data_IF_817872748175
#
_entry.id   IF_817872748175
#
_cell.length_a   1.000
_cell.length_b   1.000
_cell.length_c   1.000
_cell.angle_alpha   90.00
_cell.angle_beta   90.00
_cell.angle_gamma   90.00
#
_symmetry.space_group_name_H-M   'P 1'
#
loop_
_entity.id
_entity.type
_entity.pdbx_description
1 polymer ?
#
# COMPACT_ATOMS: atom_id res chain seq x y z
N UNK A 1 -6.19 -11.44 8.00
CA UNK A 1 -5.46 -10.24 8.63
C UNK A 1 -6.40 -9.42 8.84
N UNK A 2 -7.35 -8.68 8.15
CA UNK A 2 -8.68 -8.03 8.36
C UNK A 2 -9.90 -8.36 8.99
N UNK A 3 -9.80 -9.87 8.59
CA UNK A 3 -11.03 -10.59 9.23
C UNK A 3 -10.52 -10.42 10.67
N UNK A 4 -9.48 -10.93 10.92
CA UNK A 4 -8.88 -11.03 12.04
C UNK A 4 -9.17 -9.69 13.37
N UNK A 5 -8.70 -9.02 12.63
CA UNK A 5 -8.67 -7.56 13.13
C UNK A 5 -9.73 -6.66 13.69
N UNK A 6 -11.44 -6.96 12.28
CA UNK A 6 -12.61 -7.22 12.80
C UNK A 6 -13.07 -7.27 13.74
N UNK A 7 -12.57 -8.93 13.78
CA UNK A 7 -13.27 -9.88 15.26
C UNK A 7 -13.03 -9.65 16.63
N UNK A 8 -11.18 -8.92 16.28
CA UNK A 8 -10.85 -8.65 17.56
C UNK A 8 -11.13 -6.94 17.87
N UNK A 9 -11.35 -6.15 17.48
CA UNK A 9 -12.25 -4.81 17.82
C UNK A 9 -13.62 -5.47 18.13
N UNK A 10 -14.16 -6.29 17.48
CA UNK A 10 -15.58 -6.31 18.07
C UNK A 10 -15.79 -6.75 19.28
N UNK A 11 -14.74 -7.54 19.63
CA UNK A 11 -15.15 -8.05 20.84
C UNK A 11 -14.88 -7.13 21.98
N UNK A 12 -15.96 -7.14 22.89
CA UNK A 12 -15.64 -5.86 24.49
C UNK A 12 -14.95 -6.26 25.09
N UNK A 13 -13.55 -6.93 25.51
CA UNK A 13 -12.88 -7.46 26.47
C UNK A 13 -11.17 -6.78 25.61
N UNK A 14 -11.92 -6.62 24.09
CA UNK A 14 -10.44 -5.41 23.51
C UNK A 14 -10.39 -4.27 23.21
N UNK A 15 -11.78 -3.82 24.12
CA UNK A 15 -11.69 -1.79 23.45
C UNK A 15 -10.46 -1.10 24.13
N UNK A 16 -9.92 -0.88 23.88
CA UNK A 16 -8.94 0.11 23.97
C UNK A 16 -7.28 -0.74 24.13
N UNK A 17 -7.82 -1.78 23.29
CA UNK A 17 -6.72 -2.69 23.07
C UNK A 17 -6.17 -2.31 21.73
N UNK A 18 -4.73 -2.74 20.97
CA UNK A 18 -4.54 -3.00 19.92
C UNK A 18 -4.60 -4.32 19.45
N UNK A 19 -5.20 -4.86 18.18
CA UNK A 19 -4.72 -6.34 17.70
C UNK A 19 -3.10 -6.47 17.66
N UNK A 20 -2.69 -7.53 18.39
CA UNK A 20 -1.94 -8.44 18.71
C UNK A 20 -1.45 -9.84 18.21
N UNK A 21 -3.02 -9.98 17.91
CA UNK A 21 -3.29 -12.01 17.43
C UNK A 21 -2.83 -12.37 16.26
N UNK A 22 -3.00 -13.61 15.97
CA UNK A 22 -2.75 -14.25 15.18
C UNK A 22 -1.59 -13.50 14.02
N UNK A 23 -1.64 -13.18 12.62
CA UNK A 23 -0.82 -12.69 11.63
C UNK A 23 -0.33 -11.39 12.54
N UNK A 24 -1.11 -10.71 13.54
CA UNK A 24 -0.90 -9.11 13.64
C UNK A 24 0.35 -9.18 14.79
N UNK A 25 0.71 -10.63 15.50
CA UNK A 25 1.52 -10.93 16.54
C UNK A 25 2.74 -10.13 15.72
N UNK A 26 3.02 -10.90 14.58
CA UNK A 26 4.17 -11.24 13.47
C UNK A 26 4.62 -9.59 12.55
N UNK A 27 3.70 -9.77 12.20
CA UNK A 27 4.30 -8.12 11.40
C UNK A 27 2.31 -6.81 11.48
N UNK A 28 2.81 -5.94 12.07
CA UNK A 28 2.11 -4.68 12.60
C UNK A 28 1.02 -4.20 11.36
N UNK A 29 1.31 -4.36 9.71
CA UNK A 29 0.50 -4.58 8.74
C UNK A 29 0.58 -5.61 7.79
N UNK A 30 0.50 -7.04 8.01
CA UNK A 30 0.01 -8.09 7.38
C UNK A 30 -0.72 -8.11 6.51
N UNK A 31 -2.10 -7.27 6.08
CA UNK A 31 -2.72 -6.92 5.46
C UNK A 31 -2.35 -6.69 4.54
N UNK A 32 -1.30 -5.10 4.15
CA UNK A 32 -0.27 -4.95 3.06
C UNK A 32 0.39 -5.72 2.57
N UNK A 33 1.04 -6.27 3.81
CA UNK A 33 2.10 -7.70 2.61
C UNK A 33 1.50 -8.33 1.90
N UNK A 34 -0.22 -8.74 2.13
CA UNK A 34 -0.73 -9.46 1.40
C UNK A 34 -1.35 -8.84 -0.27
N UNK A 35 -1.40 -7.40 0.37
CA UNK A 35 -1.77 -6.21 -0.81
C UNK A 35 -0.52 -6.82 -2.20
N UNK A 36 0.78 -6.13 -1.30
CA UNK A 36 1.48 -6.45 -2.06
C UNK A 36 1.93 -7.32 -2.56
N UNK A 37 2.16 -8.33 -2.06
CA UNK A 37 2.55 -9.34 -2.47
C UNK A 37 1.53 -10.02 -3.89
N UNK A 38 0.32 -9.96 -3.55
CA UNK A 38 -1.31 -10.33 -4.72
C UNK A 38 -0.51 -9.29 -5.73
N UNK A 39 -0.46 -8.00 -5.86
CA UNK A 39 -0.33 -6.87 -6.76
C UNK A 39 1.09 -7.87 -7.59
N UNK A 40 2.23 -8.06 -6.75
CA UNK A 40 3.63 -8.40 -7.22
C UNK A 40 3.24 -9.98 -8.36
N UNK A 41 2.53 -10.76 -7.24
CA UNK A 41 2.51 -12.10 -8.16
C UNK A 41 1.55 -12.05 -9.15
N UNK A 42 0.35 -10.88 -9.48
CA UNK A 42 -0.55 -11.02 -10.44
C UNK A 42 0.57 -9.70 -11.89
N UNK A 43 1.64 -9.42 -11.37
CA UNK A 43 2.35 -8.71 -12.56
C UNK A 43 3.39 -9.63 -12.65
N UNK A 44 4.49 -10.35 -11.89
CA UNK A 44 5.17 -11.91 -12.74
C UNK A 44 4.02 -13.12 -13.23
N UNK A 45 2.93 -13.30 -13.08
CA UNK A 45 2.06 -13.82 -13.82
C UNK A 45 1.59 -13.47 -15.34
N UNK A 46 1.73 -11.98 -15.72
CA UNK A 46 1.52 -11.68 -16.59
C UNK A 46 2.94 -11.30 -17.69
N UNK A 47 3.94 -11.59 -16.66
CA UNK A 47 4.99 -11.46 -17.73
C UNK A 47 5.21 -11.90 -18.83
N UNK A 48 4.85 -13.59 -19.37
CA UNK A 48 4.85 -13.92 -20.76
C UNK A 48 4.08 -13.56 -21.70
N UNK A 49 2.93 -12.86 -21.50
CA UNK A 49 2.29 -12.13 -22.62
C UNK A 49 2.35 -10.92 -22.51
N UNK A 50 3.75 -10.09 -21.92
CA UNK A 50 3.71 -8.79 -22.12
C UNK A 50 4.92 -8.55 -22.92
N UNK A 51 4.59 -7.23 -24.15
CA UNK A 51 5.36 -7.23 -25.24
C UNK A 51 5.53 -5.80 -25.22
N UNK A 52 6.97 -5.13 -25.37
CA UNK A 52 6.95 -3.46 -25.91
C UNK A 52 7.08 -2.77 -24.69
N UNK A 53 5.97 -1.37 -25.40
CA UNK A 53 5.31 -0.63 -24.28
C UNK A 53 4.47 -1.58 -22.94
N UNK A 54 3.92 -2.62 -23.53
CA UNK A 54 2.87 -3.36 -22.06
C UNK A 54 3.92 -3.32 -20.70
N UNK A 55 5.12 -3.48 -20.79
CA UNK A 55 6.08 -3.75 -19.56
C UNK A 55 5.64 -2.01 -18.40
N UNK A 56 5.30 -1.18 -19.30
CA UNK A 56 4.81 0.07 -18.01
C UNK A 56 3.77 -0.56 -17.17
N UNK A 57 3.03 -1.49 -17.14
CA UNK A 57 2.49 -2.29 -16.67
C UNK A 57 3.05 -2.47 -14.92
N UNK A 58 4.28 -2.41 -14.80
CA UNK A 58 4.90 -2.57 -13.51
C UNK A 58 4.98 -1.19 -12.82
N UNK A 59 4.54 -0.01 -13.29
CA UNK A 59 4.26 0.94 -12.60
C UNK A 59 3.03 0.87 -11.65
N UNK A 60 2.05 0.12 -11.83
CA UNK A 60 1.21 -0.19 -11.18
C UNK A 60 1.19 -0.93 -9.63
N UNK A 61 2.20 -2.33 -9.43
CA UNK A 61 2.32 -2.64 -8.90
C UNK A 61 3.46 -2.12 -7.91
N UNK A 62 4.47 -1.32 -8.46
CA UNK A 62 5.37 0.12 -7.82
C UNK A 62 4.79 1.28 -7.39
N UNK A 63 3.59 1.51 -7.76
CA UNK A 63 2.97 2.73 -7.35
C UNK A 63 2.28 2.52 -6.07
N UNK A 64 1.53 1.56 -6.38
CA UNK A 64 0.80 0.83 -5.13
C UNK A 64 1.53 0.49 -3.68
N UNK A 65 2.93 -0.14 -4.01
CA UNK A 65 3.67 0.16 -3.18
C UNK A 65 4.43 0.77 -2.27
N UNK A 66 4.91 2.16 -3.41
CA UNK A 66 4.77 3.30 -2.55
C UNK A 66 3.84 4.22 -2.23
N UNK A 67 2.39 4.14 -2.03
CA UNK A 67 1.60 4.62 -1.54
C UNK A 67 1.27 3.89 -0.03
N UNK A 68 1.07 2.39 -0.54
CA UNK A 68 1.13 1.40 1.18
C UNK A 68 2.14 1.75 1.62
N UNK A 69 3.38 1.91 1.65
CA UNK A 69 4.27 2.72 2.06
C UNK A 69 4.83 3.66 3.10
N UNK A 70 4.93 4.79 2.23
CA UNK A 70 5.38 6.35 2.25
C UNK A 70 4.17 7.40 2.24
N UNK A 71 3.02 6.96 1.86
CA UNK A 71 1.97 8.16 1.68
C UNK A 71 0.97 7.80 2.67
N UNK A 72 0.01 6.83 2.35
CA UNK A 72 -1.28 6.48 2.98
C UNK A 72 -1.43 5.57 4.00
N UNK A 73 -0.94 4.83 3.36
CA UNK A 73 -0.87 3.24 4.13
C UNK A 73 -0.25 3.34 5.81
N UNK A 74 0.70 2.66 5.96
CA UNK A 74 1.48 2.57 6.81
C UNK A 74 2.01 3.61 8.01
N UNK A 75 2.56 5.14 7.27
CA UNK A 75 2.88 6.30 8.14
C UNK A 75 1.57 6.52 9.18
N UNK A 76 0.28 6.98 8.32
CA UNK A 76 -1.05 7.46 8.66
C UNK A 76 -1.37 6.43 9.85
N UNK A 77 -1.41 5.14 9.67
CA UNK A 77 -2.46 4.07 10.99
C UNK A 77 -1.19 4.04 11.67
N UNK A 78 -0.16 4.07 11.34
CA UNK A 78 0.87 4.17 13.04
C UNK A 78 1.13 5.53 13.74
N UNK A 79 0.97 6.85 12.62
CA UNK A 79 0.29 7.64 13.81
C UNK A 79 -0.81 7.90 14.43
N UNK A 80 -1.76 7.52 13.93
CA UNK A 80 -2.87 7.01 14.59
C UNK A 80 -2.99 5.92 16.20
N UNK A 81 -2.26 4.95 15.67
CA UNK A 81 -2.44 3.90 16.61
C UNK A 81 -1.59 4.59 17.99
N UNK A 82 -0.01 5.58 17.57
CA UNK A 82 0.96 6.07 18.24
C UNK A 82 -0.29 6.73 19.12
N UNK A 83 -0.91 7.97 18.99
CA UNK A 83 -1.51 8.97 19.56
C UNK A 83 -2.81 8.29 20.55
N UNK A 84 -3.18 6.62 19.95
CA UNK A 84 -3.94 6.04 20.60
C UNK A 84 -3.36 5.30 21.98
N UNK A 85 -2.43 4.71 21.82
CA UNK A 85 -1.65 3.72 22.71
C UNK A 85 -0.27 3.95 22.60
N UNK A 86 0.33 5.25 22.21
CA UNK A 86 2.06 5.57 22.70
C UNK A 86 2.34 5.66 23.88
N UNK A 87 1.18 6.25 25.13
CA UNK A 87 1.63 6.03 26.21
C UNK A 87 1.51 4.48 27.16
N UNK A 88 1.06 3.81 26.55
CA UNK A 88 1.13 2.66 27.30
C UNK A 88 2.48 1.24 26.88
N UNK A 89 3.23 1.27 28.11
CA UNK A 89 4.58 0.33 27.89
C UNK A 89 4.35 -0.32 26.97
N UNK A 90 2.95 -1.45 27.72
CA UNK A 90 3.13 -3.01 26.77
C UNK A 90 2.77 -2.54 24.77
N UNK A 91 2.55 -1.21 24.75
CA UNK A 91 2.09 -0.88 23.16
C UNK A 91 3.75 -0.83 22.77
N UNK A 92 4.60 -0.33 23.40
CA UNK A 92 5.82 0.18 23.28
C UNK A 92 6.71 -0.87 22.84
N UNK A 93 6.67 -2.02 23.61
CA UNK A 93 7.64 -3.33 23.82
C UNK A 93 6.96 -4.00 22.25
N UNK A 94 5.64 -4.07 22.04
CA UNK A 94 4.66 -4.78 20.53
C UNK A 94 5.67 -4.28 19.53
N UNK A 95 5.71 -2.76 19.35
CA UNK A 95 6.41 -1.92 18.29
C UNK A 95 8.00 -2.38 18.11
N UNK A 96 8.35 -2.90 19.12
CA UNK A 96 9.67 -3.13 18.82
C UNK A 96 10.48 -4.16 18.96
N UNK A 97 9.29 -5.18 19.36
CA UNK A 97 9.48 -7.02 18.82
C UNK A 97 8.94 -7.65 17.46
N UNK A 98 7.92 -6.59 17.22
CA UNK A 98 6.73 -7.17 15.45
C UNK A 98 7.65 -6.12 14.78
N UNK A 99 7.20 -7.06 13.50
CA UNK A 99 8.24 -6.54 12.55
C UNK A 99 7.28 -5.20 11.59
N UNK A 100 8.55 -3.88 11.99
CA UNK A 100 8.28 -2.99 10.82
C UNK A 100 9.36 -2.16 10.95
N UNK A 101 10.60 -1.67 10.18
CA UNK A 101 11.40 -1.15 10.82
C UNK A 101 11.25 0.10 11.96
N UNK A 102 12.39 -0.24 12.86
CA UNK A 102 12.57 1.02 13.51
C UNK A 102 13.06 2.29 12.84
N UNK A 103 12.29 3.19 12.37
CA UNK A 103 12.41 4.30 12.29
C UNK A 103 11.63 5.59 12.30
N UNK A 104 11.99 5.99 13.48
CA UNK A 104 11.93 7.45 13.92
C UNK A 104 10.27 8.10 13.56
N UNK A 105 10.01 8.17 14.29
CA UNK A 105 8.02 8.98 14.74
C UNK A 105 7.69 9.77 13.47
N UNK A 106 6.77 9.72 12.73
CA UNK A 106 6.24 10.66 12.05
C UNK A 106 7.11 11.55 11.05
N UNK A 107 7.39 10.26 10.25
CA UNK A 107 7.74 10.83 8.80
C UNK A 107 6.32 10.96 8.22
N UNK A 108 6.03 12.17 8.05
CA UNK A 108 5.09 13.33 7.00
C UNK A 108 6.35 13.56 6.21
N UNK A 109 6.50 12.47 5.14
CA UNK A 109 7.53 13.39 4.31
C UNK A 109 7.07 14.73 3.67
N UNK A 110 7.05 16.29 3.67
CA UNK A 110 6.68 16.60 2.82
C UNK A 110 6.58 16.74 0.88
N UNK A 111 7.59 15.65 0.77
CA UNK A 111 8.23 15.26 -0.66
C UNK A 111 7.35 13.99 -0.77
N UNK A 112 6.67 13.30 -0.24
CA UNK A 112 5.36 12.27 -0.42
C UNK A 112 4.34 12.59 -1.07
N UNK A 113 3.70 13.80 -0.40
CA UNK A 113 2.49 14.54 -1.20
C UNK A 113 3.41 15.35 -3.00
N UNK A 114 4.50 15.24 -3.01
CA UNK A 114 4.91 15.96 -4.58
C UNK A 114 5.07 14.99 -5.42
N UNK A 115 5.85 13.65 -4.45
CA UNK A 115 6.04 12.36 -5.37
C UNK A 115 4.54 11.45 -6.23
N UNK A 116 3.64 11.42 -4.67
CA UNK A 116 2.29 11.00 -5.53
C UNK A 116 1.87 11.96 -6.24
N UNK A 117 1.72 13.06 -6.65
CA UNK A 117 1.56 13.89 -8.09
C UNK A 117 2.35 13.58 -8.96
N UNK A 118 3.73 13.38 -9.06
CA UNK A 118 4.49 13.39 -10.10
C UNK A 118 4.28 11.88 -10.95
N UNK A 119 4.18 11.08 -10.33
CA UNK A 119 4.00 9.47 -10.08
C UNK A 119 2.51 9.14 -10.49
N UNK A 120 1.23 10.32 -10.09
CA UNK A 120 -0.08 10.44 -10.49
C UNK A 120 -0.40 10.80 -11.77
N UNK A 121 0.46 12.13 -12.21
CA UNK A 121 1.03 12.80 -13.55
C UNK A 121 0.96 12.05 -14.31
N UNK A 122 2.33 10.73 -14.16
CA UNK A 122 3.04 9.99 -14.97
C UNK A 122 1.94 8.98 -15.63
N UNK A 123 1.24 8.54 -14.66
CA UNK A 123 0.17 7.19 -14.85
C UNK A 123 -1.08 8.17 -15.79
N UNK A 124 -1.57 9.09 -15.65
CA UNK A 124 -2.29 10.11 -16.46
C UNK A 124 -2.22 10.29 -17.43
N UNK A 125 -0.58 10.93 -17.48
CA UNK A 125 -0.43 10.82 -19.27
C UNK A 125 -0.43 9.47 -19.89
N UNK A 126 0.44 8.61 -19.37
CA UNK A 126 -0.11 7.40 -20.58
C UNK A 126 -1.36 6.52 -20.41
N UNK A 127 -2.18 7.14 -19.73
CA UNK A 127 -3.50 6.39 -19.83
C UNK A 127 -4.09 7.74 -21.00
N UNK A 128 -3.66 8.88 -21.23
CA UNK A 128 -4.11 9.65 -22.11
C UNK A 128 -3.64 9.28 -23.43
N UNK A 129 -1.88 8.96 -23.47
CA UNK A 129 -1.43 8.28 -24.51
C UNK A 129 -1.97 6.96 -25.63
N UNK A 130 -2.12 6.36 -24.18
CA UNK A 130 -2.99 5.16 -24.49
C UNK A 130 -4.11 5.06 -25.29
N UNK A 131 -5.06 5.65 -24.78
CA UNK A 131 -6.59 6.38 -25.39
C UNK A 131 -6.64 7.14 -26.80
N UNK A 132 -5.19 7.87 -26.94
CA UNK A 132 -5.26 8.78 -28.10
C UNK A 132 -4.84 7.63 -28.95
N UNK A 133 -3.69 6.61 -28.84
CA UNK A 133 -3.21 5.55 -29.93
C UNK A 133 -4.38 5.00 -30.39
N UNK A 134 -5.53 4.58 -29.11
CA UNK A 134 -6.84 3.34 -29.62
C UNK A 134 -7.44 4.55 -30.44
N UNK A 135 -7.47 5.59 -30.07
CA UNK A 135 -8.50 6.25 -31.01
C UNK A 135 -8.07 6.61 -32.12
N UNK A 136 -7.00 6.93 -32.52
CA UNK A 136 -6.14 6.65 -33.89
C UNK A 136 -5.96 5.09 -34.85
N UNK A 137 -6.47 4.27 -33.59
CA UNK A 137 -6.12 2.77 -34.42
C UNK A 137 -7.89 2.74 -34.55
N UNK A 138 -8.74 2.92 -34.03
CA UNK A 138 -10.18 3.00 -34.29
C UNK A 138 -10.28 3.64 -35.63
N UNK A 139 -9.90 5.05 -35.42
CA UNK A 139 -10.01 5.67 -36.73
C UNK A 139 -8.91 5.53 -37.78
N UNK A 140 -7.94 4.71 -38.06
CA UNK A 140 -7.66 4.47 -38.97
C UNK A 140 -8.23 2.55 -39.62
N UNK A 141 -9.18 2.34 -38.93
CA UNK A 141 -10.13 1.27 -39.02
C UNK A 141 -10.82 1.62 -39.86
N UNK A 142 -11.78 2.27 -40.01
CA UNK A 142 -12.92 3.05 -40.16
C UNK A 142 -13.00 3.64 -41.80
N UNK A 143 -11.35 3.79 -41.87
CA UNK A 143 -11.51 4.40 -43.48
C UNK A 143 -10.74 3.10 -44.44
#
# INVERSE_FOLDING_TARGET
ADQEKLSFKNSPENRGKWCDVGLWKYSRHPNYFGEIFLWWGIFLGSTPVLKGAEWLVILGPAFLTFLLLFVSGIPLLEDSSDKKYGNVANYSQYKKVTSLSNRRGSMNPRWSNRAFWVFFSMLLAELKHSVTLANLYIWALLE
#
